data_IF_928236011117
#
_entry.id   IF_928236011117
#
_cell.length_a   1.000
_cell.length_b   1.000
_cell.length_c   1.000
_cell.angle_alpha   90.00
_cell.angle_beta   90.00
_cell.angle_gamma   90.00
#
_symmetry.space_group_name_H-M   'P 1'
#
loop_
_entity.id
_entity.type
_entity.pdbx_description
1 polymer ?
#
# COMPACT_ATOMS: atom_id res chain seq x y z
N UNK A 1 86.53 12.03 -22.14
CA UNK A 1 85.23 11.97 -21.31
C UNK A 1 84.15 11.52 -21.53
N UNK A 2 83.61 10.53 -20.83
CA UNK A 2 82.25 9.36 -21.10
C UNK A 2 81.12 10.26 -21.22
N UNK A 3 79.94 9.39 -21.98
CA UNK A 3 78.67 9.34 -21.84
C UNK A 3 78.46 8.64 -22.99
N UNK A 4 77.86 7.55 -22.43
CA UNK A 4 77.16 6.18 -23.09
C UNK A 4 75.80 6.97 -22.97
N UNK A 5 74.55 6.47 -24.22
CA UNK A 5 73.44 5.96 -23.39
C UNK A 5 72.38 4.84 -25.06
N UNK A 6 73.18 3.97 -24.98
CA UNK A 6 72.38 3.22 -26.05
C UNK A 6 70.48 3.11 -26.22
N UNK A 7 69.83 3.41 -26.98
CA UNK A 7 68.07 2.91 -27.20
C UNK A 7 68.49 1.81 -27.75
N UNK A 8 67.73 0.74 -26.62
CA UNK A 8 66.86 -0.28 -26.95
C UNK A 8 65.20 0.12 -27.32
N UNK A 9 64.88 0.04 -28.45
CA UNK A 9 63.72 0.16 -28.93
C UNK A 9 62.61 -1.37 -28.37
N UNK A 10 61.99 -1.47 -27.41
CA UNK A 10 61.03 -2.09 -26.74
C UNK A 10 59.99 -2.43 -27.78
N UNK A 11 59.66 -3.80 -28.43
CA UNK A 11 58.34 -3.98 -29.72
C UNK A 11 57.31 -3.94 -28.19
N UNK A 12 56.03 -2.37 -28.59
CA UNK A 12 55.17 -2.83 -27.75
C UNK A 12 53.94 -3.59 -28.18
N UNK A 13 53.57 -4.76 -27.85
CA UNK A 13 52.69 -5.96 -28.07
C UNK A 13 51.41 -4.56 -27.73
N UNK A 14 50.34 -4.09 -28.46
CA UNK A 14 49.04 -4.11 -28.09
C UNK A 14 48.12 -5.75 -27.79
N UNK A 15 47.44 -5.66 -26.98
CA UNK A 15 46.50 -6.85 -26.87
C UNK A 15 45.03 -5.86 -26.91
N UNK A 16 44.75 -6.06 -27.86
CA UNK A 16 42.99 -5.20 -28.21
C UNK A 16 42.61 -6.40 -27.43
N UNK A 17 41.79 -6.02 -26.13
CA UNK A 17 40.48 -6.45 -25.35
C UNK A 17 39.90 -5.89 -26.04
N UNK A 18 38.65 -6.50 -26.87
CA UNK A 18 37.67 -6.21 -27.16
C UNK A 18 36.74 -6.90 -25.61
N UNK A 19 35.70 -5.93 -24.98
CA UNK A 19 34.85 -6.18 -23.94
C UNK A 19 33.63 -6.82 -25.08
N UNK A 20 33.34 -8.53 -25.15
CA UNK A 20 32.00 -8.34 -25.57
C UNK A 20 30.84 -8.54 -24.96
N UNK A 21 30.17 -7.30 -24.93
CA UNK A 21 28.92 -6.23 -24.03
C UNK A 21 28.13 -7.56 -24.69
N UNK A 22 27.93 -8.85 -23.64
CA UNK A 22 26.95 -9.47 -23.85
C UNK A 22 25.57 -8.80 -23.67
N UNK A 23 24.68 -8.49 -24.02
CA UNK A 23 23.17 -7.68 -23.64
C UNK A 23 22.20 -8.82 -23.73
N UNK A 24 22.24 -9.23 -22.69
CA UNK A 24 21.35 -10.09 -21.21
C UNK A 24 20.11 -9.71 -21.87
N UNK A 25 19.25 -9.68 -23.28
CA UNK A 25 18.13 -9.76 -23.13
C UNK A 25 17.04 -10.63 -22.05
N UNK A 26 16.79 -10.14 -21.14
CA UNK A 26 16.22 -10.35 -20.13
C UNK A 26 15.08 -10.00 -20.70
N UNK A 27 14.36 -11.07 -21.20
CA UNK A 27 12.92 -11.16 -22.35
C UNK A 27 12.23 -11.33 -21.10
N UNK A 28 11.49 -10.06 -20.01
CA UNK A 28 10.41 -9.88 -19.23
C UNK A 28 9.18 -10.81 -19.82
N UNK A 29 9.27 -12.38 -19.41
CA UNK A 29 7.81 -13.05 -19.23
C UNK A 29 6.90 -11.81 -18.43
N UNK A 30 6.25 -11.20 -18.85
CA UNK A 30 5.01 -11.14 -18.85
C UNK A 30 4.38 -12.19 -18.55
N UNK A 31 3.59 -11.55 -17.38
CA UNK A 31 2.32 -12.85 -17.36
C UNK A 31 1.23 -12.64 -18.40
N UNK A 32 0.48 -13.72 -18.66
CA UNK A 32 -0.98 -13.11 -19.37
C UNK A 32 -1.55 -12.45 -18.80
N UNK A 33 -2.43 -11.19 -19.33
CA UNK A 33 -3.44 -10.33 -18.60
C UNK A 33 -3.97 -11.45 -17.60
N UNK A 34 -4.75 -11.02 -16.47
CA UNK A 34 -6.11 -11.37 -15.84
C UNK A 34 -6.75 -12.04 -16.41
N UNK A 35 -7.72 -13.14 -16.26
CA UNK A 35 -8.78 -13.66 -16.86
C UNK A 35 -10.27 -12.76 -16.20
N UNK A 36 -10.63 -12.28 -16.38
CA UNK A 36 -11.64 -11.45 -15.43
C UNK A 36 -12.50 -12.89 -15.19
N UNK A 37 -13.00 -13.71 -15.39
CA UNK A 37 -14.24 -14.58 -14.97
C UNK A 37 -13.71 -15.69 -14.09
N UNK A 38 -12.03 -15.64 -13.74
CA UNK A 38 -11.16 -16.10 -12.56
C UNK A 38 -11.37 -15.01 -11.72
N UNK A 39 -11.95 -14.07 -11.63
CA UNK A 39 -12.18 -13.32 -10.46
C UNK A 39 -13.43 -12.59 -10.05
N UNK A 40 -13.74 -11.98 -8.79
CA UNK A 40 -15.31 -11.81 -7.81
C UNK A 40 -15.39 -10.50 -8.95
N UNK A 41 -17.19 -9.83 -9.51
CA UNK A 41 -17.01 -9.11 -9.58
C UNK A 41 -16.77 -7.33 -8.97
N UNK A 42 -16.46 -6.77 -9.71
CA UNK A 42 -15.96 -5.22 -9.56
C UNK A 42 -16.63 -4.28 -8.40
N UNK A 43 -15.81 -4.12 -7.26
CA UNK A 43 -16.44 -3.11 -5.93
C UNK A 43 -18.10 -4.29 -5.60
N UNK A 44 -17.69 -5.59 -5.72
CA UNK A 44 -18.46 -6.76 -4.93
C UNK A 44 -17.88 -7.33 -3.97
N UNK A 45 -18.32 -7.54 -2.85
CA UNK A 45 -18.20 -8.48 -1.65
C UNK A 45 -17.70 -9.66 -2.84
N UNK A 46 -16.61 -10.70 -2.67
CA UNK A 46 -16.46 -11.74 -2.99
C UNK A 46 -17.08 -12.88 -2.23
N UNK A 47 -17.43 -13.76 -2.75
CA UNK A 47 -17.79 -15.23 -2.10
C UNK A 47 -17.12 -15.93 -1.44
N UNK A 48 -17.22 -16.32 -0.14
CA UNK A 48 -16.29 -17.15 1.32
C UNK A 48 -16.27 -17.68 -0.07
N UNK A 49 -14.93 -18.65 0.16
CA UNK A 49 -14.79 -20.18 -0.02
C UNK A 49 -14.59 -20.50 1.50
N UNK A 50 -15.05 -21.53 1.63
CA UNK A 50 -15.46 -22.43 3.19
C UNK A 50 -13.25 -22.98 3.56
N UNK A 51 -12.60 -23.53 2.32
CA UNK A 51 -11.14 -23.90 2.31
C UNK A 51 -10.38 -23.01 3.34
N UNK A 52 -10.01 -21.66 2.56
CA UNK A 52 -9.77 -20.70 3.39
C UNK A 52 -9.40 -19.99 4.38
N UNK A 53 -11.26 -20.39 4.84
CA UNK A 53 -11.51 -19.78 5.78
C UNK A 53 -11.39 -21.19 7.24
N UNK A 54 -10.85 -22.65 6.62
CA UNK A 54 -10.84 -23.34 7.93
C UNK A 54 -9.63 -23.40 8.78
N UNK A 55 -8.53 -22.95 8.10
CA UNK A 55 -7.33 -23.48 9.14
C UNK A 55 -7.31 -21.82 9.60
N UNK A 56 -7.36 -20.72 9.11
CA UNK A 56 -7.31 -19.41 9.75
C UNK A 56 -8.48 -18.98 10.84
N UNK A 57 -9.45 -19.98 10.78
CA UNK A 57 -10.43 -19.38 11.93
C UNK A 57 -10.42 -20.59 12.87
N UNK A 58 -9.59 -21.52 12.73
CA UNK A 58 -9.49 -22.74 13.42
C UNK A 58 -9.21 -21.74 14.82
N UNK A 59 -10.12 -22.23 16.21
CA UNK A 59 -10.34 -21.97 17.75
C UNK A 59 -10.82 -20.53 17.68
N UNK A 60 -10.90 -19.29 16.56
CA UNK A 60 -11.15 -18.55 17.01
C UNK A 60 -12.78 -18.37 17.50
N UNK A 61 -13.33 -17.16 18.36
CA UNK A 61 -14.55 -17.35 18.68
C UNK A 61 -15.50 -16.91 17.44
N UNK A 62 -16.88 -17.44 16.86
CA UNK A 62 -17.40 -17.12 15.98
C UNK A 62 -18.16 -16.01 16.53
N UNK A 63 -17.02 -14.79 16.60
CA UNK A 63 -17.87 -13.41 16.64
C UNK A 63 -18.83 -13.03 15.29
N UNK A 64 -19.85 -12.39 15.67
CA UNK A 64 -21.03 -11.91 14.61
C UNK A 64 -20.35 -10.87 14.03
N UNK A 65 -20.18 -10.47 12.77
CA UNK A 65 -20.10 -8.86 12.21
C UNK A 65 -20.99 -7.54 13.22
N UNK A 66 -20.32 -6.69 13.17
CA UNK A 66 -20.99 -5.36 13.50
C UNK A 66 -22.53 -5.12 12.83
N UNK A 67 -23.49 -4.68 13.31
CA UNK A 67 -24.58 -4.23 12.53
C UNK A 67 -24.43 -2.75 11.74
N UNK A 68 -23.07 -1.64 11.94
CA UNK A 68 -22.71 -0.53 11.26
C UNK A 68 -21.36 -0.86 11.53
N UNK A 69 -20.68 0.22 10.72
CA UNK A 69 -18.90 0.45 10.84
C UNK A 69 -18.47 0.98 11.76
N UNK A 70 -17.26 0.71 12.93
CA UNK A 70 -17.19 1.70 14.16
C UNK A 70 -16.73 3.14 13.49
N UNK A 71 -17.35 3.75 14.45
CA UNK A 71 -16.68 5.59 14.50
C UNK A 71 -15.69 6.25 15.13
N UNK A 72 -14.85 4.82 15.86
CA UNK A 72 -14.03 5.59 16.56
C UNK A 72 -12.57 4.23 16.27
N UNK A 73 -11.57 4.83 15.76
CA UNK A 73 -9.99 4.20 15.36
C UNK A 73 -9.71 3.53 16.68
N UNK A 74 -9.34 2.16 16.68
CA UNK A 74 -8.22 1.90 17.59
C UNK A 74 -6.84 1.35 16.68
N UNK A 75 -5.88 2.18 16.23
CA UNK A 75 -4.87 1.93 15.64
C UNK A 75 -3.60 1.56 16.67
N UNK A 76 -4.11 1.22 18.20
CA UNK A 76 -2.79 1.11 19.67
C UNK A 76 -1.88 -0.26 19.00
N UNK A 77 -2.66 -0.88 18.15
CA UNK A 77 -2.22 -2.25 18.30
C UNK A 77 -1.13 -2.40 16.37
N UNK A 78 -1.38 -1.33 15.91
CA UNK A 78 -1.22 -1.43 14.20
C UNK A 78 -0.01 -0.20 13.99
N UNK A 79 0.53 -0.89 13.03
CA UNK A 79 1.87 0.11 12.45
C UNK A 79 1.07 1.70 12.15
N UNK A 80 1.59 2.49 12.84
CA UNK A 80 0.76 3.72 12.48
C UNK A 80 2.10 4.85 12.42
N UNK A 81 3.45 4.25 12.19
CA UNK A 81 4.45 5.08 12.34
C UNK A 81 5.62 4.75 11.77
N UNK A 82 6.69 5.47 11.12
CA UNK A 82 8.04 4.85 11.29
C UNK A 82 8.82 4.41 11.78
N UNK A 83 9.79 4.24 11.88
CA UNK A 83 11.10 3.65 12.98
C UNK A 83 11.76 5.57 13.55
N UNK A 84 12.19 6.12 12.18
CA UNK A 84 13.24 7.46 12.38
C UNK A 84 12.21 8.39 12.12
N UNK A 85 12.23 9.45 13.36
CA UNK A 85 11.95 11.04 13.70
C UNK A 85 12.05 11.66 12.50
N UNK A 86 12.94 11.89 11.37
CA UNK A 86 13.26 11.88 10.33
C UNK A 86 12.53 11.65 9.10
N UNK A 87 11.62 10.90 8.92
CA UNK A 87 11.30 9.85 8.09
C UNK A 87 9.69 9.96 7.89
N UNK A 88 9.13 10.06 6.49
CA UNK A 88 7.93 10.12 6.24
C UNK A 88 7.29 9.11 5.09
N UNK A 89 6.68 8.36 5.72
CA UNK A 89 6.11 7.11 5.07
C UNK A 89 4.75 7.63 4.36
N UNK A 90 5.20 8.05 3.22
CA UNK A 90 4.17 8.34 2.22
C UNK A 90 3.77 7.18 1.25
N UNK A 91 1.90 7.11 1.57
CA UNK A 91 1.38 6.38 1.09
C UNK A 91 0.29 6.51 0.57
N UNK A 92 -0.57 5.82 -0.53
CA UNK A 92 -1.44 6.43 -1.70
C UNK A 92 -3.06 5.27 -1.36
N UNK A 93 -4.20 5.22 -0.87
CA UNK A 93 -5.12 4.30 -1.32
C UNK A 93 -5.50 4.41 -2.15
N UNK A 94 -6.46 2.92 -2.53
CA UNK A 94 -7.47 2.87 -3.74
C UNK A 94 -7.41 2.84 -5.04
N UNK A 95 -6.10 3.32 -5.32
CA UNK A 95 -5.43 2.69 -6.35
C UNK A 95 -5.57 1.05 -6.84
N UNK A 96 -4.99 0.50 -8.10
CA UNK A 96 -4.50 2.01 -9.42
C UNK A 96 -5.87 2.35 -9.91
N UNK A 97 -5.17 3.39 -10.35
CA UNK A 97 -6.49 4.49 -11.50
C UNK A 97 -5.66 5.09 -12.50
N UNK A 98 -6.23 5.30 -13.37
CA UNK A 98 -5.84 6.19 -14.26
C UNK A 98 -4.58 7.54 -14.41
N UNK A 99 -4.91 8.13 -13.32
CA UNK A 99 -4.03 8.70 -12.96
C UNK A 99 -2.88 8.66 -11.96
N UNK A 100 -2.51 7.47 -11.48
CA UNK A 100 -1.75 6.80 -10.94
C UNK A 100 -0.41 6.71 -11.50
N UNK A 101 -0.52 7.00 -13.43
CA UNK A 101 0.74 7.12 -13.82
C UNK A 101 1.56 8.30 -13.78
N UNK A 102 0.52 9.57 -13.55
CA UNK A 102 1.33 10.70 -13.22
C UNK A 102 1.41 10.91 -11.64
N UNK A 103 1.07 10.56 -11.09
CA UNK A 103 1.52 10.21 -9.75
C UNK A 103 3.42 9.67 -9.56
N UNK A 104 3.24 8.55 -10.82
CA UNK A 104 4.30 8.15 -10.69
C UNK A 104 5.56 9.07 -11.58
N UNK A 105 5.06 9.33 -12.27
CA UNK A 105 6.31 10.43 -12.65
C UNK A 105 6.60 11.71 -11.89
N UNK A 106 5.35 12.10 -11.09
CA UNK A 106 5.89 13.40 -9.60
C UNK A 106 6.90 12.38 -8.73
N UNK A 107 6.44 11.17 -8.58
CA UNK A 107 7.64 10.59 -7.48
C UNK A 107 8.65 10.75 -8.14
N UNK A 108 9.06 10.01 -9.10
CA UNK A 108 10.23 9.97 -10.20
C UNK A 108 11.38 11.13 -9.76
N UNK A 109 10.25 12.16 -10.28
CA UNK A 109 10.91 13.43 -10.63
C UNK A 109 11.61 14.07 -9.33
N UNK A 110 11.12 13.72 -7.82
CA UNK A 110 11.54 13.90 -6.62
C UNK A 110 12.67 12.60 -5.84
N UNK A 111 12.45 11.46 -6.98
CA UNK A 111 13.41 10.67 -6.41
C UNK A 111 13.00 9.85 -5.54
N UNK A 112 11.93 10.10 -4.77
CA UNK A 112 11.07 9.56 -3.79
C UNK A 112 10.62 8.26 -4.02
N UNK A 113 10.54 7.06 -2.85
CA UNK A 113 9.47 5.98 -3.70
C UNK A 113 8.22 6.08 -2.03
N UNK A 114 6.98 5.48 -2.61
CA UNK A 114 5.61 5.74 -1.61
C UNK A 114 5.06 4.49 -1.62
N UNK A 115 4.36 3.78 -0.65
CA UNK A 115 3.57 2.75 -0.62
C UNK A 115 2.16 3.02 -1.41
N UNK A 116 1.89 2.17 -1.96
CA UNK A 116 0.13 1.96 -2.96
C UNK A 116 -0.50 0.83 -2.17
N UNK A 117 -1.51 1.14 -1.22
CA UNK A 117 -2.56 0.22 -0.97
C UNK A 117 -3.69 -0.11 -2.03
N UNK A 118 -3.54 -1.17 -2.66
CA UNK A 118 -4.13 -1.30 -3.80
C UNK A 118 -5.44 -1.86 -3.37
N UNK A 119 -6.26 -1.71 -4.28
CA UNK A 119 -8.16 -2.43 -3.76
C UNK A 119 -7.87 -3.54 -5.42
N UNK A 120 -8.17 -4.71 -5.01
CA UNK A 120 -7.73 -5.94 -5.72
C UNK A 120 -8.87 -6.00 -7.45
N UNK A 121 -10.14 -5.58 -7.02
CA UNK A 121 -11.02 -5.10 -8.10
C UNK A 121 -10.27 -4.39 -9.14
N UNK A 122 -9.52 -3.06 -8.52
CA UNK A 122 -8.86 -2.32 -9.50
C UNK A 122 -7.80 -2.24 -10.10
N UNK A 123 -6.98 -3.85 -9.26
CA UNK A 123 -5.96 -4.11 -9.98
C UNK A 123 -6.35 -4.83 -11.10
N UNK A 124 -7.25 -5.95 -10.95
CA UNK A 124 -7.58 -6.67 -12.01
C UNK A 124 -8.31 -5.74 -13.22
N UNK A 125 -8.71 -4.51 -13.21
CA UNK A 125 -9.12 -3.32 -14.38
C UNK A 125 -7.83 -2.69 -15.04
N UNK A 126 -7.09 -2.82 -14.36
CA UNK A 126 -5.16 -2.22 -14.50
C UNK A 126 -4.23 -2.97 -13.96
N UNK A 127 -4.17 -3.79 -14.40
CA UNK A 127 -3.05 -4.82 -13.95
C UNK A 127 -1.47 -4.09 -14.39
N UNK A 128 -1.10 -3.38 -15.67
CA UNK A 128 -0.24 -2.73 -16.76
C UNK A 128 0.00 -1.45 -15.70
N UNK A 129 -0.83 -1.00 -15.02
CA UNK A 129 -0.26 0.52 -13.78
C UNK A 129 0.20 -0.54 -13.47
N UNK A 130 -0.52 -1.14 -12.22
CA UNK A 130 -0.01 -2.37 -11.00
C UNK A 130 1.40 -2.77 -11.32
N UNK A 131 1.65 -2.90 -12.60
CA UNK A 131 3.23 -3.33 -12.90
C UNK A 131 4.12 -2.37 -13.01
N UNK A 132 3.42 -1.35 -13.71
CA UNK A 132 4.63 0.14 -13.33
C UNK A 132 4.78 0.43 -12.51
N UNK A 133 3.63 0.52 -11.37
CA UNK A 133 4.05 1.23 -9.97
C UNK A 133 4.96 0.60 -9.38
N UNK A 134 5.11 -1.63 -9.15
CA UNK A 134 5.96 -2.12 -8.91
C UNK A 134 7.48 -2.16 -9.69
N UNK A 135 7.52 -2.24 -11.04
CA UNK A 135 8.70 -2.18 -11.70
C UNK A 135 9.51 -0.75 -11.27
N UNK A 136 8.35 0.74 -11.08
CA UNK A 136 9.19 1.58 -10.78
C UNK A 136 9.55 1.58 -9.33
N UNK A 137 9.87 0.85 -8.50
CA UNK A 137 10.09 0.34 -6.92
C UNK A 137 9.48 0.55 -5.91
N UNK A 138 8.20 0.63 -6.10
CA UNK A 138 7.36 1.31 -5.00
C UNK A 138 6.85 0.34 -4.36
N UNK A 139 6.61 -0.10 -3.03
CA UNK A 139 5.94 -0.60 -2.50
C UNK A 139 4.45 -1.14 -2.41
N UNK A 140 3.71 -2.38 -2.57
CA UNK A 140 2.45 -2.63 -2.59
C UNK A 140 1.85 -3.43 -1.64
N UNK A 141 0.97 -2.95 -1.39
CA UNK A 141 0.10 -3.20 -0.21
C UNK A 141 -1.35 -3.39 -0.66
N UNK A 142 -2.09 -4.55 -0.21
CA UNK A 142 -3.07 -4.62 0.04
C UNK A 142 -4.55 -3.47 0.64
N UNK A 143 -5.04 -3.32 0.38
CA UNK A 143 -6.14 -2.23 0.02
C UNK A 143 -8.25 -3.45 0.42
N UNK A 144 -7.74 -4.87 0.28
CA UNK A 144 -8.85 -5.39 0.08
C UNK A 144 -9.90 -5.51 -1.16
N UNK A 145 -9.78 -6.71 -1.56
CA UNK A 145 -10.97 -6.81 -3.10
C UNK A 145 -11.99 -5.63 -3.32
N UNK A 146 -12.99 -5.60 -2.39
CA UNK A 146 -14.05 -4.93 -2.64
C UNK A 146 -14.24 -2.94 -1.65
N UNK A 147 -13.14 -2.51 -1.02
CA UNK A 147 -13.23 -1.86 -0.16
C UNK A 147 -14.80 -1.88 0.97
N UNK A 148 -14.98 -3.26 1.41
CA UNK A 148 -15.99 -2.78 2.80
C UNK A 148 -15.20 -2.53 3.79
N UNK A 149 -16.12 -1.77 4.95
CA UNK A 149 -16.27 -2.01 6.16
C UNK A 149 -15.80 -3.37 6.98
N UNK A 150 -14.51 -3.32 7.27
CA UNK A 150 -14.01 -5.00 7.68
C UNK A 150 -15.42 -5.44 8.81
N UNK A 151 -15.19 -4.19 9.59
CA UNK A 151 -16.15 -4.87 10.88
C UNK A 151 -17.63 -5.36 10.47
N UNK A 152 -17.92 -4.88 9.38
CA UNK A 152 -19.30 -5.36 9.25
C UNK A 152 -19.85 -6.24 8.08
N UNK A 153 -18.88 -7.07 7.77
CA UNK A 153 -19.01 -8.23 7.02
C UNK A 153 -18.21 -9.69 7.71
N UNK A 154 -18.93 -10.85 7.83
CA UNK A 154 -18.53 -12.01 8.25
C UNK A 154 -16.62 -12.23 7.52
N UNK A 155 -16.35 -12.62 8.71
CA UNK A 155 -14.99 -13.50 8.86
C UNK A 155 -14.65 -14.17 7.91
N UNK A 156 -15.59 -15.35 7.32
CA UNK A 156 -14.95 -15.77 5.65
C UNK A 156 -14.88 -14.66 4.55
N UNK A 157 -15.64 -13.41 4.52
CA UNK A 157 -16.04 -12.62 3.67
C UNK A 157 -14.30 -11.68 3.80
N UNK A 158 -13.71 -11.25 5.33
CA UNK A 158 -12.37 -10.63 5.60
C UNK A 158 -11.45 -11.67 4.30
N UNK A 159 -11.34 -12.80 5.02
CA UNK A 159 -10.56 -13.75 4.61
C UNK A 159 -10.46 -13.69 2.99
N UNK A 160 -12.04 -14.16 2.35
CA UNK A 160 -12.08 -13.44 0.43
C UNK A 160 -11.76 -12.53 -0.40
N UNK A 161 -11.70 -11.24 0.65
CA UNK A 161 -11.75 -9.88 0.35
C UNK A 161 -9.62 -9.96 0.33
N UNK A 162 -9.37 -10.66 1.33
CA UNK A 162 -7.67 -10.80 1.28
C UNK A 162 -7.27 -11.18 0.73
N UNK A 163 -7.57 -12.56 0.20
CA UNK A 163 -7.17 -13.78 -0.68
C UNK A 163 -7.55 -13.34 -2.05
N UNK A 164 -8.54 -13.05 -2.63
CA UNK A 164 -8.35 -12.70 -3.80
C UNK A 164 -7.45 -11.20 -4.52
N UNK A 165 -6.98 -10.82 -3.21
CA UNK A 165 -6.65 -8.86 -3.38
C UNK A 165 -4.99 -9.70 -3.76
N UNK A 166 -4.68 -10.77 -3.00
CA UNK A 166 -3.32 -11.56 -2.71
C UNK A 166 -2.96 -12.39 -4.17
N UNK A 167 -3.88 -13.37 -4.59
CA UNK A 167 -4.13 -13.38 -5.82
C UNK A 167 -3.52 -12.56 -7.07
N UNK A 168 -4.61 -11.41 -7.51
CA UNK A 168 -4.42 -10.68 -8.45
C UNK A 168 -3.31 -9.88 -8.34
N UNK A 169 -2.54 -9.76 -7.48
CA UNK A 169 -1.16 -8.74 -7.30
C UNK A 169 -0.20 -9.84 -7.72
N UNK A 170 -0.35 -11.29 -7.17
CA UNK A 170 0.76 -12.19 -7.41
C UNK A 170 0.55 -12.56 -8.75
N UNK A 171 -0.64 -12.61 -9.52
CA UNK A 171 -0.40 -13.07 -10.74
C UNK A 171 0.11 -11.81 -11.71
N UNK A 172 -0.26 -10.57 -11.26
CA UNK A 172 0.52 -9.16 -12.10
C UNK A 172 1.96 -9.24 -12.06
N UNK A 173 2.75 -9.18 -10.55
CA UNK A 173 3.83 -8.80 -10.30
C UNK A 173 4.33 -9.91 -9.36
N UNK A 174 3.59 -11.08 -9.63
CA UNK A 174 5.12 -12.36 -9.08
C UNK A 174 4.75 -12.61 -7.56
N UNK A 175 4.71 -11.75 -6.46
CA UNK A 175 4.86 -11.44 -5.42
C UNK A 175 3.46 -11.24 -4.50
N UNK A 176 3.83 -11.91 -3.41
CA UNK A 176 2.21 -11.74 -2.65
C UNK A 176 2.68 -10.56 -1.24
N UNK A 177 1.86 -9.36 -1.47
CA UNK A 177 2.00 -8.23 -0.13
C UNK A 177 1.58 -8.92 1.24
N UNK A 178 2.60 -8.55 2.12
CA UNK A 178 2.92 -8.63 3.80
C UNK A 178 2.06 -7.56 4.26
N UNK A 179 2.10 -6.89 3.42
CA UNK A 179 1.16 -5.59 3.72
C UNK A 179 -0.50 -5.27 4.08
N UNK A 180 -1.58 -4.65 4.60
CA UNK A 180 -3.04 -4.22 4.42
C UNK A 180 -2.93 -3.14 5.26
N UNK A 181 -3.80 -2.19 4.86
CA UNK A 181 -4.74 -1.19 5.45
C UNK A 181 -6.34 -1.46 5.22
N UNK A 182 -6.45 -1.22 6.59
CA UNK A 182 -8.56 -1.56 6.57
C UNK A 182 -9.27 -0.68 6.12
N UNK A 183 -10.04 -0.92 4.71
CA UNK A 183 -10.80 0.41 3.91
C UNK A 183 -11.06 1.54 5.81
N UNK A 184 -11.22 2.22 5.61
CA UNK A 184 -11.88 3.73 6.35
C UNK A 184 -11.20 3.51 7.70
N UNK A 185 -10.20 2.37 8.34
CA UNK A 185 -9.54 2.23 9.19
C UNK A 185 -10.65 1.23 9.83
N UNK A 186 -11.90 1.20 9.59
CA UNK A 186 -12.29 -0.02 10.32
C UNK A 186 -11.96 -1.35 10.66
N UNK A 187 -11.44 -1.26 12.32
CA UNK A 187 -10.95 -2.37 12.75
C UNK A 187 -11.10 -2.92 13.93
N UNK A 188 -12.16 -3.82 14.04
CA UNK A 188 -12.02 -4.36 15.44
C UNK A 188 -10.90 -5.58 15.80
N UNK A 189 -11.15 -6.30 16.89
CA UNK A 189 -10.39 -7.34 17.89
C UNK A 189 -10.26 -8.58 16.47
N UNK A 190 -11.89 -8.95 16.21
CA UNK A 190 -11.83 -9.76 15.08
C UNK A 190 -11.55 -9.72 13.61
N UNK A 191 -11.40 -8.50 12.95
CA UNK A 191 -10.51 -8.42 11.84
C UNK A 191 -9.17 -8.52 12.35
N UNK A 192 -8.43 -7.62 13.39
CA UNK A 192 -6.82 -8.06 13.58
C UNK A 192 -6.35 -8.88 13.68
N UNK A 193 -7.11 -10.11 14.34
CA UNK A 193 -6.69 -11.76 14.23
C UNK A 193 -6.72 -12.02 13.79
N UNK A 194 -7.58 -11.76 12.51
CA UNK A 194 -7.63 -12.50 11.36
C UNK A 194 -6.68 -12.07 10.20
N UNK A 195 -6.69 -11.24 10.01
CA UNK A 195 -5.45 -10.56 9.62
C UNK A 195 -3.97 -10.55 10.06
N UNK A 196 -3.84 -10.51 11.10
CA UNK A 196 -2.50 -11.30 11.73
C UNK A 196 -2.35 -12.76 11.79
N UNK A 197 -3.27 -13.86 11.82
CA UNK A 197 -3.23 -15.24 11.50
C UNK A 197 -2.97 -15.27 10.35
N UNK A 198 -3.36 -14.39 8.95
CA UNK A 198 -2.39 -14.48 7.66
C UNK A 198 -1.48 -13.88 7.62
N UNK A 199 -0.67 -13.72 8.35
CA UNK A 199 0.37 -13.07 8.72
C UNK A 199 1.00 -11.75 7.89
N UNK A 200 -0.11 -10.56 8.09
CA UNK A 200 -0.43 -9.98 7.67
C UNK A 200 0.48 -8.46 8.34
N UNK A 201 0.82 -7.20 8.11
CA UNK A 201 1.51 -6.53 8.74
C UNK A 201 0.01 -5.27 8.52
N UNK A 202 -0.45 -4.88 9.53
CA UNK A 202 -1.65 -3.64 9.63
C UNK A 202 -0.76 -2.54 9.51
N UNK A 203 -1.56 -1.84 8.16
CA UNK A 203 -0.03 -0.62 8.75
C UNK A 203 -1.84 0.67 8.77
N UNK A 204 -1.64 1.26 9.30
CA UNK A 204 -2.35 2.21 9.91
C UNK A 204 -1.96 4.01 9.12
N UNK A 205 -2.33 4.89 9.03
CA UNK A 205 -1.51 6.29 9.30
C UNK A 205 -1.29 6.78 10.59
N UNK A 206 -0.62 7.88 11.39
CA UNK A 206 -0.74 9.37 11.89
C UNK A 206 -1.18 10.57 11.17
N UNK A 207 -1.13 11.03 10.00
CA UNK A 207 -1.60 12.11 9.42
C UNK A 207 -2.09 11.51 8.14
N UNK A 208 -3.42 12.14 8.41
CA UNK A 208 -4.59 12.06 7.57
C UNK A 208 -4.66 13.41 6.17
N UNK A 209 -4.57 13.49 5.16
CA UNK A 209 -4.24 14.72 4.58
C UNK A 209 -5.52 15.31 4.37
N UNK A 210 -6.58 14.16 4.73
CA UNK A 210 -8.58 14.36 4.36
C UNK A 210 -8.50 15.12 2.82
N UNK A 211 -7.91 14.01 1.84
CA UNK A 211 -8.58 14.41 0.01
C UNK A 211 -9.13 13.51 0.05
N UNK A 212 -9.38 12.53 0.32
CA UNK A 212 -11.01 12.02 0.15
C UNK A 212 -12.35 12.27 1.10
N UNK A 213 -11.66 13.21 2.03
CA UNK A 213 -12.92 14.44 2.47
C UNK A 213 -12.92 15.56 1.76
N UNK A 214 -12.42 15.80 0.60
CA UNK A 214 -12.62 16.83 0.27
C UNK A 214 -11.91 18.22 -0.06
N UNK A 215 -10.64 18.22 1.02
CA UNK A 215 -9.14 19.20 1.19
C UNK A 215 -8.75 19.26 0.22
N UNK A 216 -8.98 20.70 -0.29
CA UNK A 216 -8.04 21.14 -1.06
C UNK A 216 -6.69 21.82 -0.68
N UNK A 217 -6.39 21.87 0.76
CA UNK A 217 -5.08 22.16 0.98
C UNK A 217 -4.27 21.51 2.02
N UNK A 218 -3.50 19.92 1.49
CA UNK A 218 -3.05 18.85 1.31
C UNK A 218 -1.41 19.80 1.75
N UNK A 219 -1.25 20.08 0.67
CA UNK A 219 0.43 20.84 0.75
C UNK A 219 0.66 21.83 2.18
N UNK A 220 -0.33 22.59 2.28
CA UNK A 220 -0.53 23.64 3.57
C UNK A 220 -0.10 22.58 4.71
N UNK A 221 -1.29 21.83 4.73
CA UNK A 221 -1.26 20.79 6.10
C UNK A 221 -0.48 19.97 6.18
N UNK A 222 0.22 19.47 5.02
CA UNK A 222 2.04 19.05 5.02
C UNK A 222 3.01 19.82 5.62
N UNK A 223 3.01 20.90 4.96
CA UNK A 223 3.74 21.93 5.22
C UNK A 223 3.59 22.51 6.90
N UNK A 224 2.81 22.54 7.35
CA UNK A 224 2.13 22.59 8.89
C UNK A 224 2.66 21.88 9.76
N UNK A 225 2.84 20.56 9.11
CA UNK A 225 2.67 19.05 10.03
C UNK A 225 4.87 18.73 9.94
N UNK A 226 5.15 18.74 9.03
CA UNK A 226 6.57 19.07 8.37
C UNK A 226 7.36 20.37 9.39
N UNK A 227 6.51 21.49 9.44
CA UNK A 227 7.61 22.08 10.45
C UNK A 227 7.04 22.07 12.32
N UNK A 228 6.25 21.22 12.86
CA UNK A 228 5.74 21.32 13.85
C UNK A 228 5.74 19.66 14.82
N UNK A 229 7.33 20.13 14.82
CA UNK A 229 8.18 18.90 15.60
C UNK A 229 8.66 17.99 14.43
N UNK A 230 9.35 17.07 15.28
CA UNK A 230 10.07 16.21 14.46
C UNK A 230 9.71 14.70 15.55
N UNK A 231 8.85 13.81 14.19
CA UNK A 231 8.33 12.86 14.59
C UNK A 231 7.66 11.83 13.73
N UNK A 232 8.14 10.42 13.89
CA UNK A 232 8.19 9.47 12.71
C UNK A 232 6.47 9.54 12.05
N UNK A 233 6.44 9.98 10.96
CA UNK A 233 4.82 9.92 10.36
C UNK A 233 4.95 8.41 9.05
N UNK A 234 3.58 8.13 8.93
CA UNK A 234 2.78 7.40 8.32
C UNK A 234 1.96 8.53 7.48
N UNK A 235 1.59 8.94 6.45
CA UNK A 235 0.58 9.59 6.07
C UNK A 235 -0.39 8.76 4.72
N UNK A 236 -1.97 8.93 5.01
CA UNK A 236 -3.05 8.64 4.48
C UNK A 236 -3.27 9.76 3.56
N UNK A 237 -3.16 9.65 1.90
CA UNK A 237 -3.90 10.18 0.68
C UNK A 237 -4.48 8.85 -0.22
N UNK A 238 -5.08 9.19 -1.18
CA UNK A 238 -5.61 8.41 -2.23
C UNK A 238 -5.45 8.96 -3.95
N UNK A 239 -4.48 7.90 -4.27
CA UNK A 239 -4.81 7.87 -6.23
C UNK A 239 -5.76 7.65 -6.87
N UNK A 240 -7.19 7.38 -6.28
CA UNK A 240 -8.35 6.72 -6.95
C UNK A 240 -8.90 7.96 -7.49
N UNK A 241 -9.11 9.57 -7.18
CA UNK A 241 -9.51 10.67 -7.71
C UNK A 241 -8.47 11.63 -8.22
N UNK A 242 -8.78 12.08 -9.23
CA UNK A 242 -8.00 13.40 -10.09
C UNK A 242 -7.96 14.74 -8.68
N UNK A 243 -9.07 14.92 -8.32
CA UNK A 243 -8.97 15.70 -7.38
C UNK A 243 -7.86 15.45 -6.16
N UNK A 244 -7.76 14.23 -5.66
CA UNK A 244 -6.71 13.83 -4.40
C UNK A 244 -5.54 13.51 -5.23
N UNK A 245 -5.23 13.26 -6.60
CA UNK A 245 -3.99 12.89 -7.24
C UNK A 245 -2.94 14.34 -7.29
N UNK A 246 -3.82 15.14 -7.75
CA UNK A 246 -3.66 16.64 -7.99
C UNK A 246 -2.90 17.30 -6.92
N UNK A 247 -2.99 17.24 -5.90
CA UNK A 247 -2.39 17.63 -4.42
C UNK A 247 -0.83 17.29 -4.33
N UNK A 248 -1.05 15.66 -4.18
CA UNK A 248 0.27 14.94 -3.78
C UNK A 248 1.51 15.65 -4.76
N UNK A 249 2.03 16.38 -5.62
CA UNK A 249 3.42 16.71 -5.78
C UNK A 249 3.48 18.15 -4.76
N UNK A 250 2.49 19.19 -5.04
CA UNK A 250 2.50 19.88 -4.13
C UNK A 250 2.58 19.17 -2.29
N UNK A 251 2.04 18.44 -2.06
CA UNK A 251 2.39 17.68 -0.86
C UNK A 251 4.09 17.40 -0.69
N UNK A 252 3.98 16.61 -1.43
CA UNK A 252 5.49 16.21 -1.65
C UNK A 252 6.71 17.24 -1.23
N UNK A 253 6.21 18.43 -2.10
CA UNK A 253 7.49 19.33 -2.15
C UNK A 253 7.40 20.11 -0.59
N UNK A 254 6.14 20.65 0.20
CA UNK A 254 5.87 20.76 1.38
C UNK A 254 6.21 19.87 2.49
N UNK A 255 6.14 18.62 2.43
CA UNK A 255 7.22 17.80 3.22
C UNK A 255 9.03 18.07 3.00
N UNK A 256 9.14 17.92 1.51
CA UNK A 256 10.76 17.72 1.82
C UNK A 256 11.10 19.60 1.66
N UNK A 257 10.68 20.74 1.74
CA UNK A 257 10.67 21.80 2.21
C UNK A 257 10.81 22.51 3.73
N UNK A 258 10.03 21.41 4.52
CA UNK A 258 9.51 21.87 5.89
C UNK A 258 11.07 21.48 6.71
N UNK A 259 10.55 22.51 7.86
CA UNK A 259 11.91 22.13 8.65
C UNK A 259 12.14 21.40 9.24
N UNK A 260 11.31 20.57 9.89
CA UNK A 260 11.73 18.87 10.11
C UNK A 260 12.93 18.13 8.96
N UNK A 261 13.01 18.54 8.34
CA UNK A 261 13.98 17.81 6.83
C UNK A 261 13.43 16.41 6.85
N UNK A 262 12.48 16.05 6.66
CA UNK A 262 12.18 14.97 6.42
C UNK A 262 12.53 14.24 4.83
N UNK A 263 12.63 13.16 5.21
CA UNK A 263 12.99 11.86 3.99
C UNK A 263 11.99 11.54 3.54
N UNK A 264 11.11 11.25 2.13
CA UNK A 264 10.28 10.85 2.07
C UNK A 264 10.53 9.11 1.76
N UNK A 265 10.10 7.71 2.13
CA UNK A 265 10.27 6.53 1.99
C UNK A 265 8.72 6.04 1.78
N UNK A 266 8.49 4.89 1.18
CA UNK A 266 7.87 3.62 1.50
C UNK A 266 7.36 3.13 2.69
N UNK A 267 6.33 2.52 3.00
CA UNK A 267 6.18 2.40 4.67
C UNK A 267 7.05 1.12 5.20
N UNK A 268 6.85 0.32 4.30
CA UNK A 268 7.96 -1.20 4.30
C UNK A 268 9.45 -0.84 4.78
N UNK A 269 9.42 0.27 3.82
CA UNK A 269 11.39 1.09 4.17
C UNK A 269 11.20 1.48 5.52
N UNK A 270 9.86 2.56 5.16
CA UNK A 270 10.54 2.98 6.92
C UNK A 270 10.35 2.46 8.22
N UNK A 271 9.38 1.43 8.16
CA UNK A 271 9.60 0.81 9.17
C UNK A 271 10.29 -0.57 9.53
N UNK A 272 11.53 -0.66 8.55
CA UNK A 272 12.31 -2.25 8.41
C UNK A 272 11.90 -3.41 8.30
N UNK A 273 10.81 -3.56 7.25
CA UNK A 273 10.16 -4.94 7.40
C UNK A 273 10.20 -5.33 5.59
N UNK A 274 9.94 -6.84 5.34
CA UNK A 274 9.96 -7.02 4.20
C UNK A 274 8.74 -6.85 3.76
N UNK A 275 8.24 -6.26 2.62
CA UNK A 275 6.64 -5.62 1.63
C UNK A 275 6.42 -7.30 1.30
N UNK A 276 6.48 -8.43 1.25
CA UNK A 276 6.09 -9.23 0.46
C UNK A 276 6.63 -10.80 1.19
N UNK A 277 5.76 -11.58 1.44
CA UNK A 277 5.75 -12.86 2.00
C UNK A 277 5.11 -13.88 1.15
N UNK A 278 5.56 -14.67 0.88
CA UNK A 278 5.16 -16.26 0.11
C UNK A 278 4.42 -17.19 0.83
N UNK A 279 4.95 -16.93 2.35
CA UNK A 279 4.47 -18.07 3.32
C UNK A 279 2.59 -17.74 3.59
N UNK A 280 2.34 -16.41 2.79
CA UNK A 280 0.93 -16.04 3.08
C UNK A 280 0.02 -17.32 2.73
N UNK A 281 0.47 -18.23 1.65
CA UNK A 281 -0.22 -19.28 0.76
C UNK A 281 -0.36 -20.51 2.00
N UNK A 282 0.43 -20.82 2.29
CA UNK A 282 1.26 -22.05 3.38
C UNK A 282 0.39 -21.99 4.79
N UNK A 283 -0.14 -20.57 5.09
CA UNK A 283 -1.07 -20.30 6.34
C UNK A 283 -1.96 -20.67 5.76
N UNK A 284 -2.50 -20.14 4.86
CA UNK A 284 -4.07 -20.29 4.19
C UNK A 284 -4.32 -22.42 3.65
N UNK A 285 -3.40 -22.86 3.67
CA UNK A 285 -4.00 -23.84 3.18
C UNK A 285 -3.38 -24.70 4.27
N UNK A 286 -3.08 -24.79 5.62
CA UNK A 286 -2.28 -24.57 7.06
C UNK A 286 -1.29 -25.43 6.92
N UNK A 287 -0.38 -25.75 5.66
CA UNK A 287 0.67 -26.68 5.40
C UNK A 287 1.99 -26.09 5.58
N UNK A 288 2.13 -26.09 7.01
CA UNK A 288 3.48 -25.69 8.16
C UNK A 288 3.73 -24.28 7.83
N UNK A 289 3.22 -23.43 7.32
CA UNK A 289 3.69 -21.75 7.70
C UNK A 289 3.37 -21.14 8.99
N UNK A 290 4.62 -21.02 9.62
CA UNK A 290 5.04 -20.15 10.43
C UNK A 290 4.38 -19.33 11.19
N UNK A 291 3.73 -19.99 12.64
CA UNK A 291 2.58 -18.52 12.51
C UNK A 291 3.70 -17.02 13.32
N UNK A 292 3.26 -16.11 12.58
CA UNK A 292 3.77 -14.99 12.81
C UNK A 292 3.74 -14.43 14.26
N UNK A 293 5.49 -14.85 14.78
CA UNK A 293 5.36 -14.16 16.45
C UNK A 293 5.05 -13.16 16.36
N UNK A 294 3.94 -12.77 17.26
CA UNK A 294 3.61 -11.69 18.02
C UNK A 294 4.15 -10.49 18.47
N UNK A 295 5.09 -10.02 17.93
CA UNK A 295 5.60 -8.87 18.23
C UNK A 295 5.62 -8.17 19.64
N UNK A 296 5.61 -9.12 20.94
CA UNK A 296 5.52 -8.24 21.67
C UNK A 296 6.44 -7.11 22.43
N UNK A 297 7.13 -6.41 21.65
CA UNK A 297 8.18 -5.47 21.92
C UNK A 297 7.96 -4.27 21.08
N UNK A 298 7.33 -3.45 21.10
CA UNK A 298 7.56 -2.53 21.32
C UNK A 298 6.55 -1.40 22.15
N UNK A 299 6.70 -1.93 23.51
CA UNK A 299 6.84 -0.90 24.62
C UNK A 299 8.26 -0.45 24.99
N UNK A 300 8.74 0.39 24.32
CA UNK A 300 9.62 1.53 24.58
C UNK A 300 9.72 1.85 26.33
N UNK A 301 10.47 1.32 27.25
CA UNK A 301 10.18 2.25 28.54
C UNK A 301 10.59 3.41 28.72
N UNK A 302 9.39 4.49 29.34
CA UNK A 302 10.41 5.29 30.07
C UNK A 302 9.88 5.05 31.64
N UNK A 303 10.91 4.64 32.34
CA UNK A 303 11.39 4.56 34.13
C UNK A 303 10.95 6.11 34.51
N UNK A 304 9.85 5.75 35.43
CA UNK A 304 9.59 7.05 36.34
C UNK A 304 8.94 6.45 37.30
N UNK A 305 9.06 5.86 38.32
CA UNK A 305 8.38 5.38 39.43
C UNK A 305 8.25 6.35 40.64
N UNK A 306 6.75 6.40 41.28
CA UNK A 306 6.51 6.64 42.67
C UNK A 306 5.57 5.78 42.95
N UNK A 307 5.41 5.80 44.12
CA UNK A 307 4.23 4.47 44.80
C UNK A 307 3.23 5.55 46.02
N UNK A 308 2.26 4.47 45.52
CA UNK A 308 0.72 5.25 45.78
C UNK A 308 -0.47 4.34 45.89
N UNK A 309 -0.29 3.49 46.52
CA UNK A 309 -0.84 2.66 47.72
C UNK A 309 -3.01 2.62 47.77
N UNK A 310 -3.71 1.50 47.76
CA UNK A 310 -5.01 1.43 47.26
C UNK A 310 -5.87 2.00 48.20
N UNK A 311 -7.25 2.45 47.95
CA UNK A 311 -8.69 1.82 48.68
C UNK A 311 -9.17 2.32 47.81
N UNK A 312 -10.35 1.33 47.78
CA UNK A 312 -11.30 0.29 47.81
C UNK A 312 -12.34 1.34 48.51
N UNK A 313 -13.57 0.86 48.30
CA UNK A 313 -14.89 1.31 48.81
C UNK A 313 -16.47 1.62 47.92
N UNK A 314 -17.23 1.28 47.38
CA UNK A 314 -18.66 1.09 48.09
C UNK A 314 -19.33 2.15 46.58
N UNK A 315 -20.23 1.58 45.87
CA UNK A 315 -21.64 2.23 45.39
C UNK A 315 -22.57 2.89 46.42
N UNK A 316 -23.71 4.53 45.86
CA UNK A 316 -24.73 3.65 45.87
C UNK A 316 -25.45 4.35 44.81
N UNK A 317 -26.57 4.06 44.51
CA UNK A 317 -27.73 4.01 43.53
C UNK A 317 -28.63 5.68 43.94
N UNK A 318 -29.16 6.37 42.76
CA UNK A 318 -30.03 6.49 42.53
C UNK A 318 -30.57 7.09 41.08
N UNK A 319 -32.08 6.79 40.51
CA UNK A 319 -33.00 6.67 39.50
C UNK A 319 -33.73 7.77 39.32
N UNK A 320 -33.80 8.15 38.10
CA UNK A 320 -34.51 8.40 37.38
C UNK A 320 -35.27 8.78 35.75
N UNK A 321 -36.36 8.86 35.60
CA UNK A 321 -36.89 8.48 34.14
C UNK A 321 -36.50 9.68 32.78
N UNK A 322 -36.74 8.92 32.23
CA UNK A 322 -37.55 9.20 30.51
C UNK A 322 -38.36 10.40 30.30
N UNK A 323 -39.19 10.76 29.54
CA UNK A 323 -38.76 10.39 27.82
C UNK A 323 -38.84 11.63 27.12
N UNK A 324 -38.65 11.42 25.55
CA UNK A 324 -38.86 11.74 24.16
C UNK A 324 -38.79 11.22 23.16
N UNK A 325 -40.16 10.55 22.33
CA UNK A 325 -40.06 10.88 21.01
C UNK A 325 -39.21 11.37 20.25
N UNK A 326 -38.72 10.18 19.07
CA UNK A 326 -39.36 9.80 18.19
C UNK A 326 -39.81 10.27 16.46
N UNK A 327 -38.98 10.41 15.23
CA UNK A 327 -39.93 10.39 14.24
C UNK A 327 -38.72 9.78 13.02
N UNK A 328 -39.62 9.04 12.23
CA UNK A 328 -39.17 8.72 11.11
C UNK A 328 -39.58 8.74 9.51
N UNK A 329 -38.88 9.11 8.28
CA UNK A 329 -39.13 9.03 7.04
C UNK A 329 -37.83 9.25 6.46
N UNK A 330 -37.06 7.95 5.59
CA UNK A 330 -37.41 7.34 4.85
C UNK A 330 -37.97 7.96 2.99
N UNK A 331 -37.16 7.67 2.28
CA UNK A 331 -37.55 8.14 0.75
C UNK A 331 -37.03 8.70 0.29
N UNK A 332 -36.16 8.83 -1.07
CA UNK A 332 -36.11 8.13 -2.04
C UNK A 332 -35.26 8.33 -3.22
N UNK A 333 -34.84 7.31 -3.72
CA UNK A 333 -33.70 7.37 -5.02
C UNK A 333 -34.48 7.46 -6.07
N UNK A 334 -33.58 7.76 -6.90
CA UNK A 334 -33.62 8.04 -8.16
C UNK A 334 -32.61 7.88 -8.79
N UNK A 335 -32.32 6.75 -9.70
CA UNK A 335 -31.20 6.48 -10.79
C UNK A 335 -31.48 7.22 -12.26
N UNK A 336 -30.34 7.26 -13.14
CA UNK A 336 -30.59 8.00 -14.46
C UNK A 336 -29.23 7.36 -14.88
N UNK A 337 -29.54 6.29 -15.89
CA UNK A 337 -28.15 6.07 -16.99
C UNK A 337 -29.02 6.08 -18.49
N UNK A 338 -27.63 6.83 -18.75
CA UNK A 338 -28.02 6.98 -20.45
C UNK A 338 -26.45 6.71 -20.87
N UNK A 339 -26.48 5.84 -21.64
CA UNK A 339 -25.23 5.59 -22.81
C UNK A 339 -23.53 5.99 -23.11
N UNK A 340 -23.06 4.78 -23.31
CA UNK A 340 -21.80 4.65 -23.42
C UNK A 340 -21.97 4.33 -25.54
N UNK A 341 -21.20 5.08 -26.35
CA UNK A 341 -21.04 4.93 -27.52
C UNK A 341 -19.52 4.30 -27.63
N UNK A 342 -19.27 2.89 -28.33
CA UNK A 342 -18.08 3.12 -28.46
C UNK A 342 -16.90 3.48 -29.53
N UNK A 343 -15.71 4.14 -29.32
CA UNK A 343 -14.34 5.02 -30.34
C UNK A 343 -13.85 3.73 -30.81
N UNK A 344 -13.25 3.49 -31.53
CA UNK A 344 -12.73 2.24 -32.66
C UNK A 344 -11.34 2.78 -32.34
N UNK A 345 -10.24 1.66 -32.07
CA UNK A 345 -8.98 1.94 -31.81
C UNK A 345 -8.70 1.50 -33.30
N UNK A 346 -7.68 3.03 -33.46
CA UNK A 346 -6.92 2.53 -34.66
C UNK A 346 -5.07 2.22 -34.30
N UNK A 347 -4.90 0.90 -34.61
CA UNK A 347 -3.10 0.59 -34.44
C UNK A 347 -2.94 1.13 -35.76
N UNK A 348 -1.54 2.04 -35.99
CA UNK A 348 -0.30 2.17 -36.72
C UNK A 348 0.20 2.33 -35.94
N UNK A 349 1.12 0.61 -36.59
CA UNK A 349 2.59 0.74 -36.94
C UNK A 349 3.31 1.59 -37.82
N UNK A 350 4.40 2.41 -37.23
CA UNK A 350 5.48 2.61 -37.92
C UNK A 350 6.79 2.78 -37.96
N UNK A 351 7.40 1.82 -38.16
CA UNK A 351 9.05 1.21 -38.09
C UNK A 351 9.46 2.00 -39.22
N UNK A 352 10.43 2.87 -39.15
CA UNK A 352 11.50 3.88 -39.52
C UNK A 352 12.36 2.86 -39.43
N UNK A 353 13.00 2.09 -40.67
CA UNK A 353 14.51 1.56 -41.07
C UNK A 353 15.42 2.72 -41.50
N UNK A 354 16.49 3.73 -40.63
CA UNK A 354 17.18 3.97 -40.90
C UNK A 354 18.43 3.72 -41.60
N UNK A 355 18.98 3.53 -42.97
CA UNK A 355 20.07 2.74 -43.43
C UNK A 355 20.88 4.08 -44.04
N UNK A 356 21.98 4.10 -43.99
CA UNK A 356 23.55 3.69 -44.75
C UNK A 356 23.71 5.66 -44.62
N UNK A 357 25.03 5.63 -45.34
CA UNK A 357 25.75 6.91 -46.46
C UNK A 357 25.80 8.36 -45.56
N UNK A 358 27.17 9.10 -46.04
CA UNK A 358 28.20 8.62 -46.31
C UNK A 358 29.33 9.33 -45.01
N UNK A 359 30.72 9.70 -45.11
CA UNK A 359 31.67 9.47 -46.52
C UNK A 359 32.94 8.58 -45.30
N UNK A 360 33.98 8.82 -46.17
CA UNK A 360 35.05 8.60 -45.79
C UNK A 360 36.40 9.34 -46.66
N UNK A 361 37.07 10.64 -46.39
CA UNK A 361 38.32 11.21 -46.96
C UNK A 361 39.33 11.58 -45.58
#
# INVERSE_FOLDING_TARGET
MYILTTRHTMRLHVLLWIPAILAVFSSSIYAAPPNPSEYPVKDKLPTANPAWSTHILKGLPNTPPNPKPMTTFDFSKDVTRCRDNHVWGLSFDDGPAPFTDHLLAELDKRSVKASFFVVGSRVLERPDVLLRTYQAGHHIAMHTWSHPHLTTVSSNQIIAEVVYTAMIIKQVIGVTPRFIRAPYGDIDTRVRTILQRMGLIIAAWNEDSGDAGGVKTVAQRFLARANAGIVPIISLQHDLFVESERQAPGAMDAILSGRGKYKIQAVDTCIGESPYDEGFWSRLDGTKGSEPTANENTAGAVAGGTEGRAESATQPTTSTENPHQSTSASNTSKSSTIAIAPFMAKSVFSLLLSALLIFSV
#
